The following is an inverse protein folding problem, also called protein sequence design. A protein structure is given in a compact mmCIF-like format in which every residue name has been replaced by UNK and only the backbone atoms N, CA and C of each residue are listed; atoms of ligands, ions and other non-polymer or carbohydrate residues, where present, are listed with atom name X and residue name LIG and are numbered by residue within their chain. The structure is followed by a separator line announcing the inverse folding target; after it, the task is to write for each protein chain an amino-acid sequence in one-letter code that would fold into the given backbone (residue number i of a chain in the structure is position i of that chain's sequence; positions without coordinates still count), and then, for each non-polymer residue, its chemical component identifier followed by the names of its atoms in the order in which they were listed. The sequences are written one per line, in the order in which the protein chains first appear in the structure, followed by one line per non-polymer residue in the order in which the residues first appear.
data_IF_029409435388
#
_entry.id   IF_029409435388
#
_cell.length_a   1.000
_cell.length_b   1.000
_cell.length_c   1.000
_cell.angle_alpha   90.00
_cell.angle_beta   90.00
_cell.angle_gamma   90.00
#
_symmetry.space_group_name_H-M   'P 1'
#
loop_
_entity.id
_entity.type
_entity.pdbx_description
1 polymer ?
#
# COMPACT_ATOMS: atom_id res chain seq x y z
N UNK A 1 19.14 43.25 -8.32
CA UNK A 1 20.15 42.39 -9.04
C UNK A 1 20.87 41.50 -7.66
N UNK A 2 20.45 40.23 -7.82
CA UNK A 2 21.11 39.29 -6.62
C UNK A 2 22.00 38.60 -7.02
N UNK A 3 23.26 38.34 -6.33
CA UNK A 3 24.06 37.33 -6.70
C UNK A 3 23.86 36.21 -5.76
N UNK A 4 23.62 34.99 -7.33
CA UNK A 4 24.01 33.52 -6.72
C UNK A 4 25.73 33.41 -6.42
N UNK A 5 25.41 32.39 -4.94
CA UNK A 5 26.52 32.10 -4.56
C UNK A 5 26.33 30.53 -5.00
N UNK A 6 27.60 30.54 -5.77
CA UNK A 6 27.84 29.21 -6.34
C UNK A 6 28.55 28.30 -5.04
N UNK A 7 28.17 27.45 -5.12
CA UNK A 7 28.93 26.50 -3.89
C UNK A 7 28.69 25.02 -4.38
N UNK A 8 30.03 25.00 -5.05
CA UNK A 8 30.96 23.56 -5.19
C UNK A 8 32.56 23.96 -5.39
N UNK A 9 33.49 24.13 -4.34
CA UNK A 9 34.70 23.66 -4.41
C UNK A 9 35.33 23.08 -3.37
N UNK A 10 35.02 21.57 -3.71
CA UNK A 10 35.85 20.63 -3.10
C UNK A 10 37.11 20.46 -4.70
N UNK A 11 38.40 21.19 -3.87
CA UNK A 11 39.57 20.69 -4.97
C UNK A 11 39.92 19.36 -3.91
N UNK A 12 39.30 18.12 -4.93
CA UNK A 12 40.43 16.94 -4.53
C UNK A 12 40.66 16.52 -6.49
N UNK A 13 42.38 16.80 -6.63
CA UNK A 13 42.49 16.83 -7.68
C UNK A 13 42.66 15.16 -8.75
N UNK A 14 41.52 14.95 -8.78
CA UNK A 14 40.90 13.93 -9.94
C UNK A 14 41.81 14.28 -11.59
N UNK A 15 42.64 14.23 -11.77
CA UNK A 15 43.15 14.33 -13.17
C UNK A 15 41.61 14.03 -14.18
N UNK A 16 41.40 14.95 -14.68
CA UNK A 16 40.25 15.24 -15.64
C UNK A 16 40.55 14.08 -17.27
N UNK A 17 40.43 13.37 -17.00
CA UNK A 17 40.25 12.49 -17.69
C UNK A 17 38.87 12.55 -18.62
N UNK A 18 39.01 12.48 -19.93
CA UNK A 18 37.69 12.83 -20.58
C UNK A 18 36.63 12.31 -20.71
N UNK A 19 35.34 13.32 -20.15
CA UNK A 19 34.24 12.87 -19.85
C UNK A 19 33.64 11.95 -20.53
N UNK A 20 33.98 11.00 -21.47
CA UNK A 20 33.20 9.86 -22.22
C UNK A 20 33.99 8.56 -21.05
N UNK A 21 34.55 8.62 -20.08
CA UNK A 21 35.42 7.64 -19.55
C UNK A 21 33.66 7.19 -18.11
N UNK A 22 33.63 8.34 -17.91
CA UNK A 22 32.30 8.27 -16.87
C UNK A 22 30.95 7.15 -17.14
N UNK A 23 30.85 7.08 -17.98
CA UNK A 23 29.79 6.03 -18.50
C UNK A 23 29.89 5.01 -19.34
N UNK A 24 31.25 4.44 -19.51
CA UNK A 24 31.26 3.22 -20.91
C UNK A 24 30.11 2.58 -21.20
N UNK A 25 29.48 2.01 -20.39
CA UNK A 25 28.64 1.45 -20.56
C UNK A 25 27.03 1.90 -21.09
N UNK A 26 27.00 2.85 -21.23
CA UNK A 26 26.09 3.76 -21.82
C UNK A 26 26.35 4.17 -23.18
N UNK A 27 27.53 4.99 -23.61
CA UNK A 27 28.05 4.75 -24.72
C UNK A 27 28.63 3.70 -25.21
N UNK A 28 28.60 2.49 -24.79
CA UNK A 28 28.62 0.67 -25.39
C UNK A 28 27.58 0.46 -26.34
N UNK A 29 26.04 0.71 -25.18
CA UNK A 29 24.54 0.78 -25.51
C UNK A 29 24.15 1.60 -26.14
N UNK A 30 25.07 3.13 -26.69
CA UNK A 30 24.18 4.16 -27.60
C UNK A 30 24.64 4.17 -29.17
N UNK A 31 25.71 3.08 -29.25
CA UNK A 31 26.40 3.03 -30.12
C UNK A 31 26.23 0.86 -30.99
N UNK A 32 25.16 0.59 -29.79
CA UNK A 32 25.29 -1.08 -30.22
C UNK A 32 24.53 -0.93 -31.20
N UNK A 33 24.63 -2.44 -32.25
CA UNK A 33 24.25 -2.63 -33.48
C UNK A 33 23.44 -4.30 -33.24
N UNK A 34 23.99 -4.66 -32.00
CA UNK A 34 23.35 -6.45 -32.07
C UNK A 34 23.95 -6.41 -30.20
N UNK A 35 23.33 -7.10 -29.82
CA UNK A 35 23.59 -7.93 -28.15
C UNK A 35 24.95 -8.45 -27.92
N UNK A 36 25.31 -9.24 -28.98
CA UNK A 36 26.67 -9.69 -28.71
C UNK A 36 27.75 -8.29 -28.86
N UNK A 37 28.05 -7.04 -29.22
CA UNK A 37 28.56 -6.66 -28.66
C UNK A 37 28.70 -5.78 -27.68
N UNK A 38 27.02 -5.83 -26.82
CA UNK A 38 27.20 -5.66 -25.57
C UNK A 38 27.34 -6.58 -24.30
N UNK A 39 26.76 -8.55 -24.70
CA UNK A 39 27.50 -9.33 -23.81
C UNK A 39 29.06 -9.35 -23.52
N UNK A 40 29.80 -9.07 -24.94
CA UNK A 40 31.14 -9.52 -24.95
C UNK A 40 31.85 -8.73 -23.85
N UNK A 41 31.11 -6.93 -24.14
CA UNK A 41 32.23 -5.83 -23.23
C UNK A 41 31.24 -6.18 -22.16
N UNK A 42 30.55 -6.72 -21.50
CA UNK A 42 29.78 -6.59 -19.98
C UNK A 42 30.86 -8.24 -19.24
N UNK A 43 31.31 -9.41 -20.47
CA UNK A 43 32.16 -9.99 -19.95
C UNK A 43 33.13 -10.04 -20.04
N UNK A 44 34.08 -8.90 -20.15
CA UNK A 44 35.60 -8.10 -20.11
C UNK A 44 35.65 -7.04 -18.76
N UNK A 45 34.39 -6.99 -18.31
CA UNK A 45 34.31 -5.75 -17.24
C UNK A 45 34.26 -6.31 -15.72
N UNK A 46 35.08 -6.20 -15.04
CA UNK A 46 35.48 -6.82 -13.48
C UNK A 46 33.63 -6.50 -12.78
N UNK A 47 32.71 -7.67 -12.14
CA UNK A 47 31.42 -8.03 -11.94
C UNK A 47 31.41 -6.68 -10.81
N UNK A 48 32.76 -6.17 -10.27
CA UNK A 48 32.10 -4.78 -9.05
C UNK A 48 31.88 -3.71 -9.69
N UNK A 49 32.70 -3.40 -10.63
CA UNK A 49 32.65 -2.32 -11.72
C UNK A 49 31.12 -2.79 -12.57
N UNK A 50 31.06 -3.88 -13.28
CA UNK A 50 29.48 -3.96 -13.96
C UNK A 50 28.68 -3.41 -13.26
N UNK A 51 28.58 -4.01 -11.98
CA UNK A 51 27.06 -3.59 -10.81
C UNK A 51 27.13 -2.16 -10.79
N UNK A 52 28.38 -1.18 -10.22
CA UNK A 52 28.17 0.40 -10.47
C UNK A 52 27.91 0.57 -11.57
N UNK A 53 28.12 0.27 -12.74
CA UNK A 53 27.63 0.34 -13.93
C UNK A 53 26.46 0.28 -14.09
N UNK A 54 25.66 -0.27 -13.88
CA UNK A 54 24.53 -0.86 -14.33
C UNK A 54 23.61 -0.11 -13.18
N UNK A 55 24.14 0.33 -12.47
CA UNK A 55 23.22 0.89 -11.40
C UNK A 55 23.56 2.70 -12.00
N UNK A 56 24.65 3.23 -12.02
CA UNK A 56 24.75 4.59 -12.32
C UNK A 56 23.88 5.44 -13.24
N UNK A 57 23.13 6.12 -12.90
CA UNK A 57 22.26 6.71 -14.21
C UNK A 57 23.26 7.56 -14.79
N UNK A 58 22.76 7.85 -16.16
CA UNK A 58 23.55 9.07 -16.87
C UNK A 58 23.31 10.32 -16.92
N UNK A 59 23.79 11.11 -17.58
CA UNK A 59 23.62 12.64 -17.47
C UNK A 59 21.48 13.52 -17.70
N UNK A 60 21.17 12.27 -18.22
CA UNK A 60 19.45 12.66 -18.44
C UNK A 60 18.50 11.46 -16.97
N UNK A 61 19.77 10.88 -15.83
CA UNK A 61 18.98 10.17 -14.92
C UNK A 61 18.48 9.01 -15.11
N UNK A 62 19.02 8.38 -16.67
CA UNK A 62 18.39 7.41 -16.73
C UNK A 62 19.53 6.14 -16.98
N UNK A 63 19.21 4.81 -16.22
CA UNK A 63 20.00 3.99 -16.48
C UNK A 63 20.35 2.96 -17.34
N UNK A 64 21.34 2.19 -17.62
CA UNK A 64 21.49 1.40 -18.48
C UNK A 64 20.58 0.66 -19.52
N UNK A 65 20.10 -0.01 -18.30
CA UNK A 65 18.88 -0.96 -18.60
C UNK A 65 17.31 -0.32 -19.40
N UNK A 66 17.27 1.10 -18.77
CA UNK A 66 16.12 2.00 -19.55
C UNK A 66 16.34 2.54 -20.95
N UNK A 67 17.90 2.24 -20.90
CA UNK A 67 18.20 2.73 -22.62
C UNK A 67 17.86 1.45 -23.78
N UNK A 68 17.98 0.27 -23.63
CA UNK A 68 17.50 -0.93 -23.82
C UNK A 68 16.00 -1.00 -24.93
N UNK A 69 15.20 -0.08 -24.36
CA UNK A 69 13.83 0.22 -25.18
C UNK A 69 14.06 1.09 -26.13
N UNK A 70 14.85 1.90 -26.07
CA UNK A 70 15.13 3.10 -27.05
C UNK A 70 15.85 2.30 -27.97
N UNK A 71 16.43 1.07 -28.24
CA UNK A 71 17.85 0.79 -29.14
C UNK A 71 16.66 0.58 -30.04
N UNK A 72 17.74 0.89 -31.57
CA UNK A 72 17.19 0.33 -32.99
C UNK A 72 17.53 -1.22 -33.24
N UNK A 73 17.34 -2.06 -32.47
CA UNK A 73 17.70 -3.50 -32.79
C UNK A 73 16.29 -4.26 -32.37
N UNK A 74 15.87 -5.30 -33.16
CA UNK A 74 15.00 -6.45 -32.78
C UNK A 74 14.68 -6.86 -31.35
N UNK A 75 13.55 -7.37 -31.05
CA UNK A 75 13.14 -7.50 -29.67
C UNK A 75 14.27 -8.41 -28.85
N UNK A 76 14.48 -9.72 -29.91
CA UNK A 76 15.34 -11.07 -29.23
C UNK A 76 16.51 -10.31 -28.86
N UNK A 77 17.41 -9.39 -29.18
CA UNK A 77 18.66 -8.91 -29.12
C UNK A 77 18.79 -8.05 -28.03
N UNK A 78 17.10 -7.29 -27.73
CA UNK A 78 17.09 -6.84 -26.61
C UNK A 78 16.73 -7.77 -25.37
N UNK A 79 15.94 -8.88 -25.40
CA UNK A 79 15.76 -9.81 -24.30
C UNK A 79 17.38 -10.26 -24.22
N UNK A 80 18.30 -10.54 -25.04
CA UNK A 80 19.42 -10.90 -24.76
C UNK A 80 20.11 -10.07 -24.28
N UNK A 81 19.92 -8.49 -24.09
CA UNK A 81 20.62 -7.73 -23.38
C UNK A 81 20.28 -7.29 -22.04
N UNK A 82 18.91 -7.72 -21.87
CA UNK A 82 17.92 -7.85 -20.84
C UNK A 82 18.36 -9.28 -19.67
N UNK A 83 18.53 -10.42 -19.66
CA UNK A 83 19.42 -11.20 -19.25
C UNK A 83 21.11 -11.15 -19.47
N UNK A 84 21.19 -10.61 -19.93
CA UNK A 84 22.80 -10.24 -19.52
C UNK A 84 23.13 -8.88 -18.22
N UNK A 85 21.96 -8.34 -18.23
CA UNK A 85 22.08 -7.40 -17.43
C UNK A 85 21.50 -8.13 -16.16
N UNK A 86 20.47 -8.43 -16.39
CA UNK A 86 19.29 -8.59 -15.03
C UNK A 86 20.27 -9.58 -13.74
N UNK A 87 20.52 -10.28 -13.99
CA UNK A 87 21.44 -10.56 -12.48
C UNK A 87 22.59 -9.92 -11.81
N UNK A 88 23.10 -8.82 -12.52
CA UNK A 88 24.06 -8.26 -12.23
C UNK A 88 22.95 -6.88 -11.20
N UNK A 89 21.49 -6.89 -11.70
CA UNK A 89 21.05 -5.37 -10.84
C UNK A 89 20.02 -6.08 -10.00
N UNK A 90 20.50 -7.44 -9.12
CA UNK A 90 19.58 -7.73 -8.01
C UNK A 90 20.66 -7.30 -7.07
N UNK A 91 20.10 -6.90 -5.62
CA UNK A 91 20.36 -6.59 -4.91
C UNK A 91 20.98 -7.55 -3.69
N UNK A 92 21.56 -7.65 -2.99
CA UNK A 92 22.46 -8.58 -2.06
C UNK A 92 21.48 -8.03 -1.06
N UNK A 93 20.31 -8.55 -0.52
CA UNK A 93 19.57 -8.84 0.23
C UNK A 93 19.59 -10.13 1.00
N UNK A 94 20.13 -10.04 2.87
CA UNK A 94 20.04 -11.16 3.20
C UNK A 94 18.59 -12.25 3.24
N UNK A 95 18.63 -13.25 3.46
CA UNK A 95 16.80 -14.32 3.04
C UNK A 95 16.21 -13.43 4.59
N UNK A 96 14.88 -13.34 4.03
CA UNK A 96 13.80 -12.99 5.18
C UNK A 96 13.72 -13.82 6.38
N UNK A 97 14.14 -15.04 6.79
CA UNK A 97 14.94 -15.89 7.52
C UNK A 97 16.08 -15.43 8.06
N UNK A 98 17.28 -15.05 7.81
CA UNK A 98 18.24 -14.64 8.33
C UNK A 98 17.93 -13.35 9.98
N UNK A 99 18.52 -13.86 10.95
CA UNK A 99 17.98 -12.75 11.70
C UNK A 99 18.82 -11.90 11.28
N UNK A 100 18.67 -10.19 12.07
CA UNK A 100 19.91 -9.24 12.05
C UNK A 100 20.47 -9.30 13.42
N UNK A 101 22.34 -9.36 13.34
CA UNK A 101 22.46 -9.19 14.41
C UNK A 101 22.66 -7.90 15.09
N UNK A 102 22.69 -7.57 16.51
CA UNK A 102 22.61 -6.52 16.63
C UNK A 102 24.26 -6.04 17.26
N UNK A 103 24.89 -6.86 17.17
CA UNK A 103 26.35 -6.58 17.49
C UNK A 103 26.95 -6.27 15.93
N UNK A 104 26.66 -6.55 14.87
CA UNK A 104 27.15 -6.38 13.21
C UNK A 104 26.64 -5.16 13.14
N UNK A 105 25.50 -4.78 13.77
CA UNK A 105 24.60 -3.35 13.53
C UNK A 105 25.68 -2.43 14.12
N UNK A 106 25.83 -2.61 15.08
CA UNK A 106 26.30 -1.54 16.05
C UNK A 106 28.02 -1.59 15.52
N UNK A 107 28.66 -2.26 15.28
CA UNK A 107 30.32 -2.03 14.34
C UNK A 107 30.35 -1.37 13.54
N UNK A 108 29.02 -2.05 12.34
CA UNK A 108 28.92 -1.63 11.18
C UNK A 108 28.61 0.27 11.54
N UNK A 109 27.82 0.60 12.60
CA UNK A 109 27.26 2.29 12.48
C UNK A 109 28.37 3.00 13.72
N UNK A 110 28.84 2.23 13.97
CA UNK A 110 29.74 2.77 15.01
C UNK A 110 29.01 3.24 16.30
N UNK A 111 28.03 2.69 16.83
CA UNK A 111 26.81 2.70 17.50
C UNK A 111 27.50 2.16 18.85
N UNK A 112 27.39 2.64 20.33
CA UNK A 112 28.40 2.43 21.42
C UNK A 112 26.61 2.06 22.38
N UNK A 113 26.90 1.37 23.51
CA UNK A 113 26.11 1.26 24.48
C UNK A 113 25.53 2.64 25.05
N UNK A 114 26.22 3.30 25.16
CA UNK A 114 25.43 4.72 25.73
C UNK A 114 25.02 5.66 24.69
N UNK A 115 24.90 5.34 23.45
CA UNK A 115 24.71 5.65 22.69
C UNK A 115 23.26 6.26 22.58
N UNK A 116 21.87 7.61 22.25
CA UNK A 116 20.87 7.70 22.79
C UNK A 116 19.90 6.56 21.44
N UNK A 117 20.43 6.01 20.33
CA UNK A 117 20.03 4.48 19.41
C UNK A 117 20.04 3.36 19.83
N UNK A 118 20.76 3.32 20.60
CA UNK A 118 21.21 1.71 21.50
C UNK A 118 20.12 1.14 21.90
N UNK A 119 19.25 1.63 23.16
CA UNK A 119 18.29 1.09 23.18
C UNK A 119 16.66 1.01 22.26
N UNK A 120 16.47 1.70 21.63
CA UNK A 120 15.93 1.83 20.66
C UNK A 120 16.24 0.57 19.12
N UNK A 121 17.65 0.93 19.05
CA UNK A 121 18.28 -0.55 18.17
C UNK A 121 18.39 -1.37 18.48
N UNK A 122 18.42 -1.74 19.82
CA UNK A 122 18.15 -3.17 20.36
C UNK A 122 16.58 -3.85 20.42
N UNK A 123 15.59 -2.78 20.58
CA UNK A 123 14.30 -3.02 20.72
C UNK A 123 14.38 -3.57 18.88
N UNK A 124 14.55 -2.44 18.12
CA UNK A 124 14.30 -3.09 16.74
C UNK A 124 14.80 -4.51 16.28
N UNK A 125 15.92 -4.89 16.85
CA UNK A 125 16.68 -6.28 16.32
C UNK A 125 15.70 -7.00 16.73
N UNK A 126 15.55 -7.26 18.14
CA UNK A 126 14.34 -8.24 18.75
C UNK A 126 12.83 -8.30 18.34
N UNK A 127 12.20 -7.38 17.51
CA UNK A 127 11.32 -7.31 16.96
C UNK A 127 11.23 -8.03 15.41
N UNK A 128 12.38 -7.53 14.67
CA UNK A 128 12.53 -7.69 13.51
C UNK A 128 13.28 -9.13 13.47
N UNK A 129 13.99 -10.05 14.62
CA UNK A 129 14.33 -11.40 14.71
C UNK A 129 13.02 -12.15 14.79
N UNK A 130 11.94 -11.72 15.93
CA UNK A 130 10.75 -12.43 16.15
C UNK A 130 10.10 -12.27 14.90
N UNK A 131 9.97 -10.81 13.89
CA UNK A 131 8.70 -11.80 12.52
C UNK A 131 9.67 -12.60 11.83
N UNK A 132 11.61 -12.49 11.47
CA UNK A 132 11.62 -13.16 10.65
C UNK A 132 12.14 -14.32 10.85
N UNK A 133 11.93 -14.88 11.98
CA UNK A 133 11.75 -16.32 12.54
C UNK A 133 10.68 -17.14 12.26
N UNK A 134 9.47 -16.41 11.88
CA UNK A 134 8.09 -16.84 11.58
C UNK A 134 7.93 -17.72 10.39
N UNK A 135 9.14 -17.32 9.09
CA UNK A 135 9.41 -17.87 8.09
C UNK A 135 7.90 -17.21 7.02
N UNK A 136 8.20 -16.37 7.17
CA UNK A 136 7.44 -15.53 5.97
C UNK A 136 8.04 -15.83 4.57
N UNK A 137 6.77 -16.20 3.69
CA UNK A 137 6.66 -15.74 2.09
C UNK A 137 6.42 -14.34 1.81
N UNK A 138 7.00 -13.83 0.98
CA UNK A 138 6.84 -13.05 0.04
C UNK A 138 7.25 -12.82 -1.46
N UNK A 139 6.40 -12.53 -1.91
CA UNK A 139 6.34 -12.45 -3.45
C UNK A 139 6.99 -11.35 -4.10
N UNK A 140 7.52 -10.08 -3.52
CA UNK A 140 8.45 -9.08 -3.37
C UNK A 140 9.83 -9.19 -3.25
N UNK A 141 10.08 -10.55 -2.36
CA UNK A 141 11.68 -10.43 -1.62
C UNK A 141 12.36 -11.12 -3.03
N UNK A 142 13.92 -11.17 -3.02
CA UNK A 142 14.66 -11.61 -3.77
C UNK A 142 15.43 -13.19 -3.69
N UNK A 143 14.26 -13.17 -2.20
CA UNK A 143 14.58 -14.82 -1.79
C UNK A 143 13.73 -15.45 -2.58
N UNK A 144 12.94 -15.18 -3.11
CA UNK A 144 11.62 -16.30 -3.95
C UNK A 144 12.34 -16.13 -5.54
N UNK A 145 13.38 -15.58 -5.59
CA UNK A 145 14.08 -15.62 -6.86
C UNK A 145 14.43 -16.85 -7.46
N UNK A 146 14.05 -17.44 -8.38
CA UNK A 146 14.45 -18.55 -9.01
C UNK A 146 13.48 -19.85 -8.80
N UNK A 147 11.90 -19.67 -8.14
CA UNK A 147 10.86 -19.80 -8.44
C UNK A 147 10.36 -19.84 -9.67
N UNK A 148 9.24 -20.57 -10.20
CA UNK A 148 8.43 -20.60 -11.12
C UNK A 148 7.55 -19.69 -11.22
N UNK A 149 7.46 -18.50 -12.57
CA UNK A 149 6.58 -17.23 -12.47
C UNK A 149 5.29 -17.66 -11.95
N UNK A 150 4.51 -18.89 -11.97
CA UNK A 150 3.32 -19.56 -11.92
C UNK A 150 3.10 -19.46 -10.69
N UNK A 151 4.36 -19.84 -9.17
CA UNK A 151 4.51 -20.19 -8.26
C UNK A 151 4.54 -18.87 -7.33
N UNK A 152 4.94 -17.44 -8.18
CA UNK A 152 5.46 -16.63 -8.18
C UNK A 152 3.86 -15.62 -7.77
N UNK A 153 3.19 -16.11 -8.85
CA UNK A 153 1.85 -14.91 -9.34
C UNK A 153 0.92 -15.51 -8.18
N UNK A 154 0.84 -17.22 -7.97
CA UNK A 154 -0.15 -17.76 -6.87
C UNK A 154 0.18 -17.08 -5.40
N UNK A 155 1.40 -16.86 -5.24
CA UNK A 155 1.82 -16.52 -3.73
C UNK A 155 1.49 -14.69 -3.94
N UNK A 156 2.16 -14.37 -5.16
CA UNK A 156 0.98 -12.92 -5.09
C UNK A 156 -0.12 -12.83 -4.83
N UNK A 157 -0.92 -13.50 -5.85
CA UNK A 157 -2.73 -13.50 -5.48
C UNK A 157 -2.78 -14.02 -3.97
N UNK A 158 -2.00 -14.65 -3.18
CA UNK A 158 -2.40 -15.30 -1.76
C UNK A 158 -2.35 -14.05 -1.12
N UNK A 159 -1.07 -13.37 -1.10
CA UNK A 159 -0.90 -12.35 -0.48
C UNK A 159 -1.88 -11.16 -0.70
N UNK A 160 -2.28 -10.70 -1.80
CA UNK A 160 -3.50 -9.94 -1.86
C UNK A 160 -4.43 -9.84 -1.29
N UNK A 161 -5.23 -11.70 -1.78
CA UNK A 161 -6.30 -11.92 -1.13
C UNK A 161 -6.48 -11.43 0.49
N UNK A 162 -5.12 -12.03 1.34
CA UNK A 162 -4.59 -11.66 2.37
C UNK A 162 -5.23 -9.94 2.95
N UNK A 163 -4.40 -9.12 2.16
CA UNK A 163 -4.41 -7.87 2.01
C UNK A 163 -6.15 -7.36 1.70
N UNK A 164 -7.06 -7.78 1.01
CA UNK A 164 -8.21 -7.42 0.68
C UNK A 164 -9.16 -8.02 1.64
N UNK A 165 -8.62 -9.04 2.41
CA UNK A 165 -9.51 -9.74 3.89
C UNK A 165 -8.98 -8.69 5.32
N UNK A 166 -7.64 -7.94 5.10
CA UNK A 166 -7.60 -7.18 6.46
C UNK A 166 -8.17 -5.60 6.18
N UNK A 167 -8.10 -5.23 4.91
CA UNK A 167 -9.21 -4.06 4.42
C UNK A 167 -10.40 -4.32 4.61
N UNK A 168 -11.14 -5.07 4.13
CA UNK A 168 -12.68 -5.58 3.99
C UNK A 168 -12.74 -5.28 5.83
N UNK A 169 -12.13 -6.00 7.03
CA UNK A 169 -12.33 -5.82 8.28
C UNK A 169 -12.12 -4.48 8.68
N UNK A 170 -10.87 -4.23 8.36
CA UNK A 170 -10.86 -2.51 8.45
C UNK A 170 -12.08 -1.65 8.15
N UNK A 171 -12.83 -1.63 6.81
CA UNK A 171 -13.95 -0.97 6.83
C UNK A 171 -15.22 -1.48 7.52
N UNK A 172 -14.73 -2.39 7.83
CA UNK A 172 -16.29 -3.47 8.61
C UNK A 172 -16.51 -2.55 9.86
N UNK A 173 -15.07 -2.32 10.70
CA UNK A 173 -14.86 -1.57 11.57
C UNK A 173 -15.10 -0.12 12.00
N UNK A 174 -14.57 0.15 10.89
CA UNK A 174 -14.60 1.83 10.53
C UNK A 174 -15.88 2.14 10.18
N UNK A 175 -16.81 1.67 9.68
CA UNK A 175 -18.16 1.65 9.42
C UNK A 175 -19.15 1.30 10.40
N UNK A 176 -18.82 0.28 11.44
CA UNK A 176 -19.63 -0.66 12.19
C UNK A 176 -19.34 0.49 13.73
N UNK A 177 -17.70 1.00 13.70
CA UNK A 177 -17.23 1.30 15.18
C UNK A 177 -18.42 2.55 15.77
N UNK A 178 -18.98 2.70 16.60
CA UNK A 178 -19.47 3.90 17.40
C UNK A 178 -18.74 4.93 17.70
N UNK A 179 -17.01 4.85 17.90
CA UNK A 179 -15.80 5.82 17.98
C UNK A 179 -15.74 6.20 16.96
N UNK A 180 -16.18 5.99 15.61
CA UNK A 180 -15.88 6.46 14.75
C UNK A 180 -16.53 8.14 13.86
N UNK A 181 -15.75 9.05 13.45
CA UNK A 181 -17.14 10.14 12.90
C UNK A 181 -16.06 10.71 11.90
N UNK A 182 -17.12 11.36 10.80
CA UNK A 182 -16.80 11.71 9.72
C UNK A 182 -17.01 13.15 9.18
N UNK A 183 -15.90 13.90 9.70
CA UNK A 183 -16.79 15.35 9.61
C UNK A 183 -16.79 15.68 7.98
N UNK A 184 -17.65 16.62 7.66
CA UNK A 184 -17.61 16.60 6.13
C UNK A 184 -16.73 18.19 6.08
N UNK A 185 -15.23 17.76 5.44
CA UNK A 185 -14.52 18.96 4.93
C UNK A 185 -14.73 19.49 3.83
N UNK A 186 -14.52 20.45 3.50
CA UNK A 186 -14.54 21.27 2.19
C UNK A 186 -13.69 20.77 1.14
N UNK A 187 -12.56 20.66 1.68
CA UNK A 187 -11.56 19.76 1.03
C UNK A 187 -11.73 18.38 0.31
N UNK A 188 -12.74 17.92 1.57
CA UNK A 188 -12.85 16.96 0.63
C UNK A 188 -13.73 16.52 -0.95
N UNK A 189 -14.05 17.40 -1.00
CA UNK A 189 -14.53 17.81 -2.39
C UNK A 189 -13.87 17.12 -3.58
N UNK A 190 -12.48 16.46 -3.51
CA UNK A 190 -11.86 15.92 -4.26
C UNK A 190 -12.33 14.26 -3.56
N UNK A 191 -12.98 13.60 -5.25
CA UNK A 191 -13.91 12.28 -5.23
C UNK A 191 -13.33 11.16 -4.71
N UNK A 192 -12.00 10.85 -3.69
CA UNK A 192 -11.79 9.86 -3.29
C UNK A 192 -11.38 9.89 -1.59
N UNK A 193 -11.16 11.38 -0.99
CA UNK A 193 -10.91 11.17 0.47
C UNK A 193 -11.55 10.98 1.33
N UNK A 194 -11.43 10.35 1.98
CA UNK A 194 -12.65 9.81 3.55
C UNK A 194 -11.56 10.22 4.64
N UNK A 195 -12.10 11.16 5.28
CA UNK A 195 -11.58 11.79 6.67
C UNK A 195 -11.85 10.96 7.51
N UNK A 196 -11.99 10.23 8.34
CA UNK A 196 -12.05 9.25 9.62
C UNK A 196 -11.56 10.30 10.94
N UNK A 197 -12.30 10.10 11.57
CA UNK A 197 -11.52 10.40 12.91
C UNK A 197 -11.99 9.60 14.02
N UNK A 198 -11.08 8.82 14.76
CA UNK A 198 -11.51 7.70 15.84
C UNK A 198 -10.48 7.34 16.96
N UNK A 199 -10.92 7.05 17.74
CA UNK A 199 -10.15 6.68 19.36
C UNK A 199 -8.92 5.97 18.98
N UNK A 200 -7.92 6.02 19.80
CA UNK A 200 -6.68 4.94 19.84
C UNK A 200 -7.24 3.77 20.12
N UNK A 201 -8.01 3.55 21.00
CA UNK A 201 -8.83 1.72 20.47
C UNK A 201 -9.08 1.43 19.19
N UNK A 202 -9.70 2.16 18.81
CA UNK A 202 -10.33 2.00 17.34
C UNK A 202 -8.63 1.88 16.47
N UNK A 203 -8.14 2.61 16.47
CA UNK A 203 -6.40 2.46 15.92
C UNK A 203 -5.83 1.27 16.08
N UNK A 204 -5.87 0.93 17.12
CA UNK A 204 -5.22 0.22 17.51
C UNK A 204 -5.73 -1.31 17.13
N UNK A 205 -6.79 -1.21 16.83
CA UNK A 205 -7.39 -2.48 16.77
C UNK A 205 -7.39 -2.52 14.81
N UNK A 206 -7.69 -1.60 14.23
CA UNK A 206 -6.84 -1.25 12.72
C UNK A 206 -5.52 -1.87 12.51
N UNK A 207 -4.66 -1.45 12.95
CA UNK A 207 -3.43 -1.89 13.05
C UNK A 207 -3.03 -3.24 13.62
N UNK A 208 -3.91 -3.80 14.68
CA UNK A 208 -4.00 -5.42 15.19
C UNK A 208 -4.18 -5.88 14.03
N UNK A 209 -5.27 -5.53 12.85
CA UNK A 209 -6.27 -6.23 11.87
C UNK A 209 -4.87 -6.67 10.76
N UNK A 210 -4.53 -5.48 10.55
CA UNK A 210 -3.57 -5.29 9.18
C UNK A 210 -2.10 -6.51 9.60
N UNK A 211 -2.01 -6.63 11.12
CA UNK A 211 -0.70 -7.39 10.96
C UNK A 211 -1.37 -8.91 11.51
N UNK A 212 -2.22 -9.16 12.10
CA UNK A 212 -2.40 -10.23 12.55
C UNK A 212 -3.21 -11.39 10.74
N UNK A 213 -3.48 -10.55 10.25
CA UNK A 213 -4.10 -11.52 9.13
C UNK A 213 -2.50 -12.10 8.17
N UNK A 214 -1.74 -11.19 8.00
CA UNK A 214 -0.53 -11.17 7.31
C UNK A 214 0.29 -12.36 8.42
N UNK A 215 0.61 -12.44 9.57
CA UNK A 215 0.85 -13.04 10.62
C UNK A 215 0.57 -14.63 11.05
N UNK A 216 -0.73 -14.93 10.35
CA UNK A 216 -1.50 -15.85 10.79
C UNK A 216 -1.27 -16.82 9.37
N UNK A 217 -0.97 -16.18 8.16
CA UNK A 217 -0.61 -16.69 7.15
C UNK A 217 0.24 -16.88 6.32
N UNK A 218 1.50 -16.36 7.49
CA UNK A 218 3.10 -16.17 6.86
C UNK A 218 3.11 -15.92 5.87
N UNK A 219 2.69 -14.85 5.31
CA UNK A 219 2.79 -14.39 3.75
C UNK A 219 2.57 -12.25 4.01
N UNK A 220 3.43 -11.69 3.72
CA UNK A 220 3.61 -10.55 3.57
C UNK A 220 4.39 -9.57 2.71
N UNK A 221 4.27 -8.96 2.41
CA UNK A 221 5.20 -7.80 1.47
C UNK A 221 5.76 -7.02 2.37
N UNK A 222 5.79 -6.07 1.98
CA UNK A 222 7.44 -5.23 2.71
C UNK A 222 6.19 -3.96 3.57
N UNK A 223 4.92 -3.39 3.12
CA UNK A 223 4.18 -2.61 3.52
C UNK A 223 3.55 -3.53 4.85
N UNK A 224 3.19 -4.88 4.76
CA UNK A 224 2.78 -5.84 5.79
C UNK A 224 3.63 -5.97 6.55
N UNK A 225 5.19 -6.42 6.46
CA UNK A 225 5.89 -6.76 7.39
C UNK A 225 6.22 -5.30 8.21
N UNK A 226 5.52 -4.16 7.64
CA UNK A 226 6.05 -2.82 8.65
C UNK A 226 4.96 -2.95 9.32
N UNK A 227 3.35 -2.94 8.85
CA UNK A 227 2.69 -3.06 10.15
C UNK A 227 2.26 -4.42 11.14
N UNK A 228 2.92 -5.54 10.91
CA UNK A 228 3.36 -6.14 11.84
C UNK A 228 4.49 -5.95 13.01
N UNK A 229 5.50 -5.41 12.40
CA UNK A 229 6.60 -4.78 13.11
C UNK A 229 5.69 -3.53 14.35
N UNK A 230 5.20 -2.59 13.67
CA UNK A 230 4.02 -1.44 13.96
C UNK A 230 3.22 -1.71 15.52
N UNK A 231 2.57 -3.08 14.83
CA UNK A 231 1.99 -3.99 16.17
C UNK A 231 2.26 -4.28 16.92
N UNK A 232 3.33 -5.56 17.17
CA UNK A 232 4.22 -5.49 17.70
C UNK A 232 5.25 -4.50 18.81
N UNK A 233 5.56 -3.25 17.96
CA UNK A 233 5.85 -2.29 18.58
C UNK A 233 5.01 -1.92 20.06
N UNK A 234 3.72 -1.51 19.14
CA UNK A 234 2.59 -1.36 19.74
C UNK A 234 2.41 -2.07 21.20
N UNK A 235 2.65 -2.96 20.90
CA UNK A 235 1.99 -4.34 22.22
C UNK A 235 3.49 -3.75 23.41
N UNK A 236 4.65 -3.39 23.23
CA UNK A 236 5.04 -3.26 24.65
C UNK A 236 5.29 -1.68 24.98
N UNK A 237 4.11 -0.86 24.18
CA UNK A 237 3.99 0.24 25.10
C UNK A 237 4.80 1.13 25.49
N UNK A 238 5.58 1.51 24.72
CA UNK A 238 6.77 1.94 24.40
C UNK A 238 6.41 3.74 24.40
N UNK A 239 6.14 4.33 25.51
CA UNK A 239 5.23 5.72 25.27
C UNK A 239 6.13 7.23 24.54
N UNK A 240 7.46 6.61 25.18
CA UNK A 240 8.64 7.34 24.83
C UNK A 240 8.83 7.52 23.18
N UNK A 241 8.64 6.38 22.63
CA UNK A 241 9.26 6.42 21.41
C UNK A 241 8.36 6.60 19.97
N UNK A 242 8.72 7.36 19.02
CA UNK A 242 7.77 7.64 17.82
C UNK A 242 8.19 6.75 17.12
N UNK A 243 7.18 6.30 16.46
CA UNK A 243 6.88 5.39 15.37
C UNK A 243 5.81 5.91 14.12
N UNK A 244 6.43 5.69 12.81
CA UNK A 244 6.15 6.06 11.57
C UNK A 244 6.18 4.93 10.47
N UNK A 245 5.25 5.11 9.90
CA UNK A 245 5.36 4.34 8.61
C UNK A 245 5.94 5.04 7.46
N UNK A 246 6.58 4.73 6.88
CA UNK A 246 7.44 5.74 5.54
C UNK A 246 7.12 4.96 3.89
N UNK A 247 6.96 5.66 3.59
CA UNK A 247 6.52 4.73 1.81
C UNK A 247 7.72 4.99 0.89
N UNK A 248 8.15 4.80 0.11
CA UNK A 248 9.02 5.50 -1.14
C UNK A 248 8.31 6.56 -2.61
N UNK A 249 7.80 7.19 -2.65
CA UNK A 249 7.15 7.71 -3.56
C UNK A 249 6.78 7.88 -5.12
N UNK A 250 8.13 7.07 -5.63
CA UNK A 250 8.15 6.56 -6.43
C UNK A 250 8.64 4.59 -6.69
N UNK A 251 8.37 4.11 -5.89
CA UNK A 251 8.97 3.19 -5.45
C UNK A 251 7.84 2.29 -4.34
N UNK A 252 7.92 1.31 -4.85
CA UNK A 252 6.53 -0.14 -4.24
C UNK A 252 7.69 -0.32 -2.81
N UNK A 253 7.91 0.30 -2.07
CA UNK A 253 8.17 0.15 -0.71
C UNK A 253 8.33 0.65 0.51
N UNK A 254 7.99 0.24 1.43
CA UNK A 254 7.68 0.40 2.86
C UNK A 254 8.13 0.28 3.68
N UNK A 255 8.72 1.01 4.78
CA UNK A 255 9.44 1.00 6.09
C UNK A 255 9.31 1.54 7.13
N UNK A 256 9.88 1.38 8.45
CA UNK A 256 9.59 1.96 9.31
C UNK A 256 10.68 2.96 10.00
N UNK A 257 10.08 4.13 10.30
CA UNK A 257 11.18 4.99 11.37
C UNK A 257 10.10 5.07 12.46
N UNK A 258 11.72 4.91 13.29
CA UNK A 258 11.59 5.17 14.58
C UNK A 258 12.34 6.78 15.47
N UNK A 259 11.50 7.28 15.86
CA UNK A 259 12.17 8.15 17.12
C UNK A 259 13.03 9.28 16.08
N UNK A 260 12.21 9.71 14.69
CA UNK A 260 12.25 11.28 13.97
C UNK A 260 11.58 12.22 14.79
N UNK A 261 12.58 13.46 14.79
CA UNK A 261 12.46 14.50 15.50
C UNK A 261 10.94 15.11 14.63
N UNK A 262 10.17 15.39 16.15
CA UNK A 262 8.60 15.66 15.96
C UNK A 262 8.41 16.78 14.27
N UNK A 263 9.15 18.03 14.22
CA UNK A 263 9.65 19.37 13.53
C UNK A 263 10.37 19.62 12.63
N UNK A 264 10.43 18.06 12.13
CA UNK A 264 11.35 17.59 11.35
C UNK A 264 10.59 17.30 9.76
N UNK A 265 11.21 18.00 8.68
CA UNK A 265 10.20 17.36 7.86
C UNK A 265 10.69 16.05 7.11
N UNK A 266 9.54 15.09 6.98
CA UNK A 266 9.64 13.85 6.76
C UNK A 266 10.05 13.47 5.46
N UNK A 267 10.06 14.60 4.33
CA UNK A 267 10.75 14.04 2.86
C UNK A 267 11.91 14.61 3.17
N UNK A 268 12.73 15.05 4.02
CA UNK A 268 14.36 15.46 4.43
C UNK A 268 14.96 14.88 5.71
N UNK A 269 14.76 13.08 4.87
CA UNK A 269 15.83 12.76 6.26
C UNK A 269 16.91 13.10 6.94
N UNK A 270 17.46 14.16 6.57
CA UNK A 270 18.74 15.11 6.77
C UNK A 270 18.45 15.58 8.42
N UNK A 271 16.93 16.18 8.20
CA UNK A 271 16.62 17.16 9.62
C UNK A 271 15.72 15.77 10.45
N UNK A 272 15.70 14.58 9.93
CA UNK A 272 14.83 13.99 10.97
C UNK A 272 15.65 12.99 12.84
N UNK A 273 16.89 13.86 12.69
CA UNK A 273 17.85 13.64 13.98
C UNK A 273 18.88 12.91 13.58
N UNK A 274 19.72 12.80 15.10
CA UNK A 274 20.12 12.05 15.60
C UNK A 274 19.91 10.76 15.99
N UNK A 275 19.04 10.53 16.82
CA UNK A 275 17.86 9.80 17.40
C UNK A 275 17.07 8.89 16.37
N UNK A 276 16.91 9.38 15.17
CA UNK A 276 15.93 8.61 13.91
C UNK A 276 16.75 7.22 13.38
N UNK A 277 16.25 5.99 13.33
CA UNK A 277 16.77 4.90 13.08
C UNK A 277 15.00 4.01 12.34
N UNK A 278 15.84 4.06 10.80
CA UNK A 278 15.26 3.27 9.59
C UNK A 278 14.84 1.75 10.14
N UNK A 279 13.96 1.16 9.76
CA UNK A 279 13.89 -0.50 10.20
C UNK A 279 13.00 -0.96 9.13
N UNK A 280 13.85 -1.37 8.05
CA UNK A 280 13.21 -2.08 6.70
C UNK A 280 13.22 -3.76 7.52
N UNK A 281 12.39 -4.14 7.73
CA UNK A 281 11.81 -5.14 7.99
C UNK A 281 12.10 -6.59 6.82
N UNK A 282 11.54 -6.15 5.94
CA UNK A 282 11.05 -6.65 4.57
C UNK A 282 12.95 -7.43 4.06
N UNK A 283 13.65 -6.38 4.51
CA UNK A 283 15.33 -6.01 3.67
C UNK A 283 16.39 -7.20 4.96
N UNK A 284 15.51 -6.65 6.43
CA UNK A 284 16.47 -7.52 7.22
C UNK A 284 17.40 -6.29 7.50
N UNK A 285 17.36 -5.01 7.48
CA UNK A 285 18.29 -3.88 7.98
C UNK A 285 17.57 -3.07 8.73
N UNK A 286 18.56 -2.02 9.78
CA UNK A 286 18.39 -1.68 10.53
C UNK A 286 19.41 -0.51 10.24
N UNK A 287 19.40 0.89 10.32
CA UNK A 287 20.36 1.89 10.29
C UNK A 287 19.62 3.11 10.82
N UNK A 288 20.49 4.24 11.08
CA UNK A 288 20.44 5.61 11.44
C UNK A 288 19.71 6.35 9.97
N UNK A 289 19.20 7.13 10.46
CA UNK A 289 18.78 8.10 9.27
C UNK A 289 19.70 8.53 8.30
N UNK A 290 20.55 9.08 8.91
CA UNK A 290 21.85 9.44 8.14
C UNK A 290 22.28 8.47 6.81
N UNK A 291 22.32 7.18 7.33
CA UNK A 291 22.59 5.92 6.43
C UNK A 291 21.39 5.97 5.43
N UNK A 292 20.64 6.22 4.82
CA UNK A 292 19.48 6.34 4.17
C UNK A 292 19.85 6.12 2.64
N UNK A 293 21.20 7.07 2.05
CA UNK A 293 21.50 7.33 0.94
C UNK A 293 22.20 5.75 0.25
N UNK A 294 23.25 5.04 1.55
CA UNK A 294 23.66 3.64 1.05
C UNK A 294 22.72 2.97 1.32
N UNK A 295 22.09 2.73 2.03
CA UNK A 295 21.02 1.33 2.06
C UNK A 295 19.51 1.66 1.60
N UNK A 296 18.87 2.66 1.49
CA UNK A 296 17.74 3.05 0.34
C UNK A 296 17.91 2.71 -0.71
N UNK A 297 19.42 3.16 -1.45
CA UNK A 297 19.41 2.73 -2.65
C UNK A 297 19.24 1.52 -3.18
N UNK A 298 18.34 0.78 -3.50
CA UNK A 298 18.53 -0.95 -3.87
C UNK A 298 17.04 -0.44 -3.81
N UNK A 299 15.99 0.23 -3.79
CA UNK A 299 14.81 -0.07 -3.37
C UNK A 299 13.24 0.50 -4.56
N UNK A 300 14.18 0.84 -5.53
CA UNK A 300 13.46 1.45 -6.77
C UNK A 300 13.09 0.53 -7.68
N UNK A 301 12.10 -0.59 -7.81
CA UNK A 301 12.31 -1.83 -8.73
C UNK A 301 11.75 -0.56 -10.32
N UNK A 302 11.90 -1.38 -11.35
CA UNK A 302 11.06 -1.10 -12.81
C UNK A 302 10.60 -2.74 -13.13
N UNK A 303 9.65 -3.05 -13.25
CA UNK A 303 8.84 -3.56 -14.16
C UNK A 303 9.36 -3.91 -15.48
N UNK A 304 10.27 -4.78 -15.71
CA UNK A 304 10.44 -5.13 -17.10
C UNK A 304 9.70 -6.48 -17.37
N UNK A 305 9.33 -5.95 -18.97
CA UNK A 305 8.72 -6.87 -19.57
C UNK A 305 9.14 -7.55 -20.79
N UNK A 306 10.00 -8.84 -20.84
CA UNK A 306 10.47 -9.17 -21.77
C UNK A 306 10.24 -10.24 -22.61
N UNK A 307 8.83 -10.97 -22.19
CA UNK A 307 8.26 -11.56 -22.42
C UNK A 307 6.49 -10.94 -22.13
N UNK A 308 5.55 -11.95 -22.81
CA UNK A 308 4.23 -11.45 -21.84
C UNK A 308 4.30 -12.41 -20.72
N UNK A 309 4.94 -12.97 -20.14
CA UNK A 309 5.09 -14.22 -19.32
C UNK A 309 6.02 -13.48 -17.94
N UNK A 310 7.18 -12.88 -18.12
CA UNK A 310 8.31 -12.51 -17.24
C UNK A 310 8.15 -10.94 -16.63
N UNK A 311 7.69 -11.04 -15.28
CA UNK A 311 8.14 -9.47 -14.90
C UNK A 311 9.29 -9.71 -14.13
N UNK A 312 10.45 -8.58 -14.69
CA UNK A 312 11.78 -8.50 -13.86
C UNK A 312 11.34 -7.13 -13.03
N UNK A 313 12.03 -6.98 -11.65
CA UNK A 313 12.11 -6.19 -10.85
C UNK A 313 13.48 -5.60 -10.75
N UNK A 314 13.65 -4.39 -11.24
CA UNK A 314 15.02 -3.84 -11.28
C UNK A 314 15.34 -3.07 -10.14
N UNK A 315 16.41 -3.00 -9.84
CA UNK A 315 16.46 -2.21 -8.14
C UNK A 315 17.62 -0.88 -8.55
N UNK A 316 17.30 0.09 -8.66
CA UNK A 316 18.07 1.33 -8.69
C UNK A 316 18.68 1.80 -7.18
N UNK A 317 20.30 1.44 -7.45
CA UNK A 317 21.84 2.15 -7.08
C UNK A 317 21.90 3.25 -8.12
N UNK A 318 22.48 4.25 -7.51
CA UNK A 318 22.63 4.59 -6.40
C UNK A 318 21.09 5.25 -5.79
N UNK A 319 21.41 5.69 -4.30
CA UNK A 319 20.18 6.73 -4.05
C UNK A 319 20.18 8.31 -4.81
N UNK A 320 19.40 8.16 -5.46
CA UNK A 320 18.77 9.42 -6.30
C UNK A 320 17.59 10.14 -5.39
N UNK A 321 17.66 11.43 -4.95
CA UNK A 321 16.71 11.89 -3.79
C UNK A 321 15.56 12.37 -4.84
N UNK A 322 15.65 12.43 -5.98
CA UNK A 322 14.55 12.92 -7.06
C UNK A 322 13.72 11.78 -7.17
N UNK A 323 14.62 10.58 -7.01
CA UNK A 323 13.36 8.86 -7.65
C UNK A 323 13.16 8.90 -6.01
N UNK A 324 13.75 8.82 -4.66
CA UNK A 324 13.53 7.91 -3.50
C UNK A 324 13.05 9.50 -2.56
N UNK A 325 11.91 9.55 -3.27
CA UNK A 325 10.88 10.83 -2.51
C UNK A 325 10.57 10.02 -0.79
N UNK A 326 10.87 10.42 0.03
CA UNK A 326 10.05 9.69 1.74
C UNK A 326 8.69 10.46 1.49
N UNK A 327 8.00 9.50 1.61
CA UNK A 327 6.35 10.26 2.05
C UNK A 327 5.98 9.65 3.25
N UNK A 328 5.62 10.15 4.42
CA UNK A 328 5.21 9.82 5.05
C UNK A 328 3.94 9.26 4.91
N UNK A 329 3.72 8.07 5.27
CA UNK A 329 1.89 7.32 5.06
C UNK A 329 1.30 7.51 6.41
N UNK A 330 1.87 6.67 7.32
CA UNK A 330 1.08 6.95 9.01
C UNK A 330 2.12 7.03 9.95
N UNK A 331 1.37 8.15 10.72
CA UNK A 331 2.40 8.44 12.21
C UNK A 331 1.81 8.34 13.35
N UNK A 332 2.42 6.82 13.96
CA UNK A 332 1.56 6.02 14.50
C UNK A 332 1.63 6.49 15.86
N UNK A 333 2.26 7.61 16.30
CA UNK A 333 2.93 8.04 17.37
C UNK A 333 1.99 8.86 17.99
N UNK A 334 1.37 10.12 17.28
CA UNK A 334 0.37 10.75 17.47
C UNK A 334 -1.13 10.45 18.23
N UNK A 335 -1.44 10.77 19.48
CA UNK A 335 -1.97 10.42 20.31
C UNK A 335 -3.46 11.53 20.15
N UNK A 336 -3.87 12.38 19.02
CA UNK A 336 -5.16 13.38 18.77
C UNK A 336 -5.37 12.72 17.52
N UNK A 337 -6.86 12.68 17.25
CA UNK A 337 -7.31 11.60 16.56
C UNK A 337 -7.49 12.51 15.44
N UNK A 338 -7.11 12.61 14.14
CA UNK A 338 -7.50 13.01 12.86
C UNK A 338 -6.65 11.51 12.35
N UNK A 339 -7.14 10.24 11.64
CA UNK A 339 -6.40 10.21 11.16
C UNK A 339 -7.12 9.71 9.41
N UNK A 340 -6.83 10.75 8.44
CA UNK A 340 -7.29 11.14 7.35
C UNK A 340 -6.87 9.91 6.43
N UNK A 341 -7.29 8.99 5.78
CA UNK A 341 -7.88 8.26 5.16
C UNK A 341 -8.29 8.20 3.54
N UNK A 342 -7.43 8.28 2.64
CA UNK A 342 -7.32 8.39 1.32
C UNK A 342 -8.05 7.07 0.36
N UNK A 343 -9.02 7.02 0.33
CA UNK A 343 -9.74 5.83 -0.50
C UNK A 343 -9.06 6.47 -2.31
N UNK A 344 -8.05 5.02 -2.24
CA UNK A 344 -7.14 5.36 -3.25
C UNK A 344 -8.29 4.72 -4.33
N UNK A 345 -8.65 5.36 -5.30
CA UNK A 345 -9.56 4.46 -7.06
C UNK A 345 -8.95 3.15 -7.22
N UNK A 346 -7.87 2.39 -6.75
CA UNK A 346 -7.39 1.10 -6.90
C UNK A 346 -7.69 0.39 -5.91
N UNK A 347 -7.93 0.92 -4.03
CA UNK A 347 -8.71 -0.21 -3.58
C UNK A 347 -9.69 -1.10 -3.85
N UNK A 348 -9.74 -1.89 -3.02
CA UNK A 348 -10.90 -2.98 -3.88
C UNK A 348 -12.42 -1.91 -3.58
N UNK A 349 -12.39 -0.82 -2.39
CA UNK A 349 -13.55 -0.21 -2.26
C UNK A 349 -13.60 1.38 -3.03
N UNK A 350 -12.61 1.45 -3.88
CA UNK A 350 -12.21 2.61 -4.54
C UNK A 350 -12.54 1.77 -6.22
N UNK A 351 -12.17 0.91 -6.16
CA UNK A 351 -12.80 0.45 -7.73
C UNK A 351 -14.33 -0.25 -7.71
N UNK A 352 -14.06 -0.43 -6.87
CA UNK A 352 -16.28 -0.87 -6.45
C UNK A 352 -17.33 0.66 -7.02
N UNK A 353 -16.46 1.44 -6.03
CA UNK A 353 -17.02 2.84 -6.35
C UNK A 353 -16.90 3.73 -7.84
N UNK A 354 -15.72 3.03 -7.84
CA UNK A 354 -15.54 3.78 -9.77
C UNK A 354 -16.39 2.89 -11.01
N UNK A 355 -16.22 1.29 -10.53
CA UNK A 355 -17.22 0.58 -11.31
C UNK A 355 -18.87 1.10 -11.48
N UNK A 356 -19.39 1.56 -10.15
CA UNK A 356 -20.47 2.59 -10.52
C UNK A 356 -21.12 3.75 -11.32
N UNK A 357 -19.58 3.98 -11.64
CA UNK A 357 -20.22 5.06 -12.85
C UNK A 357 -21.02 6.31 -12.23
N UNK A 358 -20.76 6.68 -11.28
CA UNK A 358 -21.99 7.33 -10.72
C UNK A 358 -21.72 8.84 -10.85
N UNK A 359 -22.64 9.96 -11.40
CA UNK A 359 -22.56 11.20 -11.48
C UNK A 359 -21.97 11.68 -9.83
N UNK A 360 -21.39 13.03 -9.42
CA UNK A 360 -21.00 13.72 -8.09
C UNK A 360 -22.02 13.94 -6.96
N UNK A 361 -23.46 14.10 -8.08
CA UNK A 361 -24.33 14.19 -7.37
C UNK A 361 -25.00 12.90 -6.55
N UNK A 362 -24.82 11.67 -7.59
CA UNK A 362 -24.84 9.75 -6.56
C UNK A 362 -24.60 9.90 -5.72
N UNK A 363 -22.71 10.05 -6.50
CA UNK A 363 -21.99 9.92 -5.54
C UNK A 363 -21.89 10.36 -3.86
N UNK A 364 -22.48 11.45 -3.69
CA UNK A 364 -23.02 12.28 -2.96
C UNK A 364 -24.15 11.40 -2.11
N UNK A 365 -25.42 11.07 -2.58
CA UNK A 365 -25.94 10.29 -2.08
C UNK A 365 -25.53 8.82 -1.70
N UNK A 366 -24.74 8.20 -2.53
CA UNK A 366 -24.08 7.32 -2.26
C UNK A 366 -23.47 7.14 -0.94
N UNK A 367 -22.84 8.19 -0.17
CA UNK A 367 -22.21 8.33 1.02
C UNK A 367 -23.80 8.28 1.89
N UNK A 368 -25.12 9.25 1.67
CA UNK A 368 -25.64 9.52 2.65
C UNK A 368 -26.36 7.88 3.13
N UNK A 369 -26.89 7.53 1.58
CA UNK A 369 -27.68 6.31 1.97
C UNK A 369 -27.23 5.04 1.83
N UNK A 370 -26.55 4.72 1.24
CA UNK A 370 -25.52 3.08 1.50
C UNK A 370 -24.48 2.90 2.81
N UNK A 371 -24.02 3.91 2.90
CA UNK A 371 -23.76 3.65 4.53
C UNK A 371 -24.05 2.65 5.37
N UNK A 372 -25.88 3.42 5.39
CA UNK A 372 -26.78 2.35 6.24
C UNK A 372 -27.00 0.57 5.57
N UNK A 373 -26.90 0.57 4.49
CA UNK A 373 -26.99 -0.43 3.58
C UNK A 373 -25.55 -1.71 3.51
N UNK A 374 -24.54 -0.84 3.57
CA UNK A 374 -23.09 -1.47 3.91
C UNK A 374 -23.27 -2.38 4.88
N UNK A 375 -23.75 -1.36 6.04
CA UNK A 375 -23.72 -2.09 7.41
C UNK A 375 -24.64 -2.88 7.36
N UNK A 376 -25.59 -3.16 6.81
CA UNK A 376 -26.65 -4.23 6.95
C UNK A 376 -25.91 -4.72 6.05
N UNK A 377 -25.67 -5.31 5.21
CA UNK A 377 -25.22 -6.11 3.87
C UNK A 377 -23.93 -6.49 4.52
N UNK A 378 -22.79 -6.16 5.26
CA UNK A 378 -21.75 -6.70 6.12
C UNK A 378 -22.07 -7.42 7.44
N UNK A 379 -22.99 -6.67 8.31
CA UNK A 379 -23.70 -7.26 9.19
C UNK A 379 -24.49 -8.53 8.77
N UNK A 380 -24.93 -8.98 7.60
CA UNK A 380 -25.70 -10.10 7.01
C UNK A 380 -24.25 -11.29 6.90
N UNK A 381 -23.59 -11.21 6.65
CA UNK A 381 -22.63 -11.97 6.32
C UNK A 381 -22.93 -12.41 4.61
N UNK A 382 -23.44 -11.39 3.81
CA UNK A 382 -24.07 -11.59 2.47
C UNK A 382 -23.15 -11.23 1.24
N UNK A 383 -21.90 -10.77 1.71
CA UNK A 383 -20.73 -10.39 0.68
C UNK A 383 -19.95 -11.59 -0.34
N UNK A 384 -20.07 -12.57 -0.05
CA UNK A 384 -19.63 -14.21 -0.11
C UNK A 384 -20.44 -14.72 -1.59
N UNK A 385 -21.60 -14.19 -1.88
CA UNK A 385 -22.44 -14.72 -2.48
C UNK A 385 -22.97 -14.23 -3.87
N UNK A 386 -21.90 -13.10 -4.25
CA UNK A 386 -22.48 -11.88 -5.81
C UNK A 386 -21.18 -12.54 -6.79
N UNK A 387 -21.52 -13.42 -7.64
CA UNK A 387 -20.36 -13.25 -8.21
C UNK A 387 -20.81 -12.64 -9.36
N UNK A 388 -19.58 -11.65 -10.12
CA UNK A 388 -19.40 -10.53 -10.93
C UNK A 388 -19.96 -11.16 -12.06
N UNK A 389 -21.38 -11.17 -12.60
CA UNK A 389 -21.75 -10.98 -13.90
C UNK A 389 -21.37 -10.21 -15.00
N UNK A 390 -20.33 -10.40 -15.37
CA UNK A 390 -19.77 -9.62 -16.85
C UNK A 390 -21.42 -9.70 -17.49
N UNK A 391 -21.05 -8.02 -18.04
CA UNK A 391 -22.54 -7.56 -18.97
C UNK A 391 -22.07 -6.79 -19.82
N UNK A 392 -21.77 -6.79 -21.47
CA UNK A 392 -21.24 -6.16 -22.52
C UNK A 392 -23.06 -5.37 -23.46
N UNK A 393 -23.04 -4.08 -23.09
CA UNK A 393 -23.43 -3.46 -24.24
C UNK A 393 -23.31 -1.65 -23.80
N UNK A 394 -24.15 -0.97 -24.67
CA UNK A 394 -23.49 0.57 -24.89
C UNK A 394 -24.85 1.31 -24.44
N UNK A 395 -24.47 2.05 -23.88
CA UNK A 395 -24.64 3.84 -23.30
C UNK A 395 -26.56 3.62 -23.60
N UNK A 396 -27.18 4.05 -23.00
CA UNK A 396 -27.81 5.31 -21.98
C UNK A 396 -28.33 4.65 -20.64
N UNK A 397 -27.90 5.09 -19.76
CA UNK A 397 -28.20 5.10 -18.28
C UNK A 397 -29.59 4.09 -17.73
N UNK A 398 -29.22 3.63 -17.24
CA UNK A 398 -30.10 2.68 -16.49
C UNK A 398 -29.48 2.21 -15.06
N UNK A 399 -30.15 2.93 -13.71
CA UNK A 399 -29.32 2.70 -12.61
C UNK A 399 -29.99 1.55 -12.26
N UNK A 400 -29.19 0.03 -12.02
CA UNK A 400 -29.32 -0.88 -11.19
C UNK A 400 -29.11 -0.86 -9.82
N UNK A 401 -30.10 -1.54 -9.28
CA UNK A 401 -30.65 -1.56 -7.21
C UNK A 401 -30.16 -2.65 -6.72
N UNK A 402 -28.99 -2.92 -5.56
CA UNK A 402 -29.12 -3.92 -5.08
C UNK A 402 -29.94 -4.14 -4.14
N UNK A 403 -31.44 -4.76 -4.11
CA UNK A 403 -32.18 -4.98 -3.23
C UNK A 403 -32.83 -6.32 -3.25
N UNK A 404 -32.89 -6.70 -2.56
CA UNK A 404 -34.02 -8.21 -2.33
C UNK A 404 -35.19 -7.46 -2.67
N UNK A 405 -36.16 -8.79 -3.29
CA UNK A 405 -37.15 -8.32 -3.58
C UNK A 405 -38.20 -7.65 -2.25
N UNK A 406 -38.08 -8.23 -1.20
CA UNK A 406 -38.81 -7.87 0.26
C UNK A 406 -38.73 -6.19 0.31
N UNK A 407 -37.88 -6.16 0.09
CA UNK A 407 -37.27 -4.39 0.78
C UNK A 407 -37.89 -3.44 -0.85
N UNK A 408 -37.70 -3.72 -1.80
CA UNK A 408 -38.46 -3.18 -2.93
C UNK A 408 -40.29 -2.98 -2.46
N UNK A 409 -40.74 -3.44 -1.97
CA UNK A 409 -41.90 -3.62 -2.04
C UNK A 409 -42.53 -2.62 -0.53
N UNK A 410 -41.60 -2.50 0.46
CA UNK A 410 -41.51 -1.49 1.49
C UNK A 410 -41.49 0.00 1.07
N UNK A 411 -40.30 0.22 0.14
CA UNK A 411 -40.07 1.37 -0.81
C UNK A 411 -40.96 1.74 -1.80
N UNK A 412 -42.08 1.31 -2.06
CA UNK A 412 -42.33 1.51 -3.39
C UNK A 412 -44.41 2.29 -2.33
N UNK A 413 -43.81 2.11 -0.88
CA UNK A 413 -45.29 2.73 0.01
C UNK A 413 -45.14 3.95 0.19
N UNK A 414 -44.09 4.80 -0.92
CA UNK A 414 -43.87 6.30 -0.30
C UNK A 414 -43.24 7.14 -1.65
N UNK A 415 -44.07 7.31 -2.55
CA UNK A 415 -44.03 8.30 -3.56
C UNK A 415 -42.54 8.25 -4.94
N UNK A 416 -42.38 6.51 -5.25
CA UNK A 416 -41.55 6.35 -6.44
C UNK A 416 -42.51 5.61 -7.40
N UNK A 417 -42.37 6.35 -9.04
CA UNK A 417 -43.51 5.62 -9.88
C UNK A 417 -42.07 5.35 -10.72
N UNK A 418 -41.72 4.13 -10.93
CA UNK A 418 -41.45 3.23 -11.46
C UNK A 418 -41.68 3.75 -13.14
N UNK A 419 -41.77 4.62 -14.11
CA UNK A 419 -42.20 4.44 -15.55
C UNK A 419 -40.98 3.26 -16.50
N UNK A 420 -41.97 3.17 -16.85
CA UNK A 420 -41.53 2.01 -18.06
C UNK A 420 -41.48 0.05 -18.09
N UNK A 421 -41.93 -0.32 -17.02
CA UNK A 421 -41.99 -1.95 -16.84
C UNK A 421 -43.03 -2.23 -17.26
N UNK A 422 -43.52 -2.75 -18.12
CA UNK A 422 -44.49 -3.93 -18.69
C UNK A 422 -44.30 -4.49 -17.96
N UNK A 423 -45.72 -5.19 -17.05
CA UNK A 423 -46.14 -6.40 -16.47
C UNK A 423 -45.71 -7.74 -17.25
N UNK A 424 -44.73 -8.13 -17.50
CA UNK A 424 -44.24 -9.12 -18.48
C UNK A 424 -43.12 -9.71 -17.66
N UNK A 425 -43.28 -10.93 -16.93
CA UNK A 425 -42.32 -11.52 -15.55
C UNK A 425 -42.49 -11.04 -14.20
N UNK A 426 -43.61 -10.88 -13.76
CA UNK A 426 -43.88 -11.40 -12.55
C UNK A 426 -44.21 -13.10 -12.34
N UNK A 427 -43.26 -13.94 -12.42
CA UNK A 427 -43.70 -15.43 -12.42
C UNK A 427 -44.43 -15.48 -10.98
N UNK A 428 -46.10 -15.91 -11.14
CA UNK A 428 -46.66 -16.66 -9.91
C UNK A 428 -46.12 -17.85 -10.11
N UNK A 429 -45.97 -18.28 -8.74
CA UNK A 429 -45.57 -19.80 -8.09
C UNK A 429 -44.28 -20.57 -7.04
N UNK A 430 -44.44 -19.77 -6.23
CA UNK A 430 -43.85 -20.08 -4.83
C UNK A 430 -44.92 -20.46 -3.93
N UNK A 431 -45.36 -21.23 -3.53
CA UNK A 431 -46.51 -21.84 -2.43
C UNK A 431 -45.72 -21.45 -0.65
N UNK A 432 -46.92 -20.13 -0.39
CA UNK A 432 -46.79 -19.50 0.91
C UNK A 432 -47.21 -21.50 2.08
N UNK A 433 -46.03 -20.96 2.83
CA UNK A 433 -46.70 -21.87 4.21
C UNK A 433 -47.38 -20.93 4.83
N UNK A 434 -48.67 -21.05 4.92
CA UNK A 434 -49.61 -20.56 6.28
C UNK A 434 -49.60 -21.48 7.23
N UNK A 435 -49.30 -20.81 8.76
CA UNK A 435 -49.36 -21.72 9.65
C UNK A 435 -49.32 -21.18 10.67
N UNK A 436 -49.35 -19.68 11.28
CA UNK A 436 -49.58 -19.32 12.44
C UNK A 436 -50.83 -18.36 12.34
N UNK A 437 -51.84 -18.75 12.84
CA UNK A 437 -53.11 -17.70 13.02
C UNK A 437 -52.79 -16.74 14.13
N UNK A 438 -53.07 -15.26 14.62
CA UNK A 438 -52.96 -14.50 15.51
C UNK A 438 -54.14 -14.11 15.97
N UNK A 439 -54.98 -13.84 17.11
CA UNK A 439 -55.67 -13.74 17.57
C UNK A 439 -56.38 -12.31 17.28
N UNK A 440 -57.89 -12.09 16.74
CA UNK A 440 -58.00 -10.47 16.74
C UNK A 440 -58.52 -9.47 17.98
N UNK A 441 -57.65 -8.44 17.88
CA UNK A 441 -58.11 -7.79 19.27
C UNK A 441 -58.77 -6.21 18.34
N UNK A 442 -60.33 -6.68 18.28
CA UNK A 442 -60.98 -4.97 18.29
C UNK A 442 -60.70 -3.95 19.16
N UNK A 443 -60.21 -3.12 17.86
CA UNK A 443 -60.16 -1.63 18.49
C UNK A 443 -61.78 -1.09 19.32
N UNK A 444 -61.65 -0.26 20.40
CA UNK A 444 -62.94 0.36 20.38
C UNK A 444 -63.01 1.45 19.93
N UNK A 445 -64.10 2.28 19.30
CA UNK A 445 -64.75 2.81 18.85
C UNK A 445 -64.82 4.24 20.05
N UNK A 446 -64.80 5.23 19.96
CA UNK A 446 -65.13 6.81 20.23
C UNK A 446 -66.31 6.97 20.78
N UNK A 447 -66.82 7.38 21.80
CA UNK A 447 -67.77 8.56 22.03
C UNK A 447 -67.91 8.82 23.65
N UNK A 448 -67.51 10.12 23.69
CA UNK A 448 -68.37 10.72 24.37
C UNK A 448 -69.04 11.02 25.57
N UNK A 449 -68.96 12.19 26.83
CA UNK A 449 -70.13 12.43 27.54
C UNK A 449 -69.80 12.23 29.15
N UNK A 450 -69.39 13.52 29.36
CA UNK A 450 -69.58 14.34 30.93
C UNK A 450 -69.54 14.22 32.44
N UNK A 451 -69.02 15.19 32.91
CA UNK A 451 -69.27 15.36 34.33
C UNK A 451 -68.83 15.22 35.87
N UNK A 452 -68.36 15.85 36.27
CA UNK A 452 -68.57 16.58 37.80
C UNK A 452 -68.16 15.55 38.94
N UNK A 453 -67.77 15.86 39.96
CA UNK A 453 -66.92 16.57 40.66
C UNK A 453 -65.75 15.95 41.56
N UNK A 454 -65.25 17.12 42.82
CA UNK A 454 -64.23 16.79 43.52
C UNK A 454 -64.51 16.16 44.86
N UNK A 455 -63.54 15.24 45.25
CA UNK A 455 -63.32 15.73 47.19
C UNK A 455 -62.96 14.39 47.70
N UNK A 456 -61.83 13.57 47.71
CA UNK A 456 -61.45 13.87 48.91
C UNK A 456 -60.04 13.28 49.33
#
# INVERSE_FOLDING_TARGET
MQAKHSFFNTKTAFAATTEVEKFPLHAALASCSKAADITHYVAQINQQQLVRMLHTPNKKGLLPIQLIDDLSIDLREKETIYECFLPHMKPSLPSLTTPVDLKSICDHYKIVPDSPLYSTLKIACLLVNEIRQTAFLSSTHPDFSGKDAEDMDLLHEEISDHRNEADRKKYEHLFTGKEVTYPQREEDKEYCTITAHFTPPVRDTLLQTYAEIPLAAKRANCAELSDIFVHLFTKLNLKQERIELFDLGKGDHSFVVLNREPDSKPSQFKTWGNRALVVDVWAGKIYPAASIPDELCAYCSMDITLDKATRHQVFIVPFISEYHTLLLDTDVSILKETVQFKLKPTSYVGRFIKQLDLSDKELFLFHGYIKPLLKELIAAKKLNKYELAELECPVETLLYTFLDAHYLKELTHGQVFLKGIEDRHIIDDVPHPMGYEMPWLSSPQEASICQVQPGK
#
